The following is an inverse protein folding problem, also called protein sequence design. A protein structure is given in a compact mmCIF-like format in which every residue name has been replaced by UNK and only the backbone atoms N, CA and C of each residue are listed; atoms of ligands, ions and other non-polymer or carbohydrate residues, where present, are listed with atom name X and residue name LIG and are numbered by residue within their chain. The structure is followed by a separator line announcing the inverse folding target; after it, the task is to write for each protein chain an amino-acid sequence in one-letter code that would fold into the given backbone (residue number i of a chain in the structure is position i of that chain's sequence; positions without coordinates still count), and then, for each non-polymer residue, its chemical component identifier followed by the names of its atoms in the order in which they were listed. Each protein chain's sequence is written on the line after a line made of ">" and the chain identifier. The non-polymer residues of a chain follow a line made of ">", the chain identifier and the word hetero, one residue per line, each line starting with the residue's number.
data_IF_909089800325
#
_entry.id   IF_909089800325
#
_cell.length_a   1.000
_cell.length_b   1.000
_cell.length_c   1.000
_cell.angle_alpha   90.00
_cell.angle_beta   90.00
_cell.angle_gamma   90.00
#
_symmetry.space_group_name_H-M   'P 1'
#
loop_
_entity.id
_entity.type
_entity.pdbx_description
1 polymer ?
#
# COMPACT_ATOMS: atom_id res chain seq x y z
N UNK A 1 -4.49 8.90 9.79
CA UNK A 1 -5.34 9.12 8.08
C UNK A 1 -4.61 8.27 6.93
N UNK A 2 -5.09 7.83 6.21
CA UNK A 2 -4.89 6.89 5.05
C UNK A 2 -4.00 7.83 3.89
N UNK A 3 -2.57 7.23 3.86
CA UNK A 3 -1.97 8.06 2.89
C UNK A 3 -2.56 7.89 1.44
N UNK A 4 -2.46 8.93 0.84
CA UNK A 4 -2.65 9.01 -0.91
C UNK A 4 -1.79 9.32 -1.81
N UNK A 5 -2.16 8.44 -3.20
CA UNK A 5 -1.49 8.69 -4.08
C UNK A 5 -0.69 10.23 -4.32
N UNK A 6 0.45 10.74 -4.88
CA UNK A 6 0.28 12.36 -5.43
C UNK A 6 -0.46 12.38 -6.83
N UNK A 7 -0.80 13.40 -6.82
CA UNK A 7 -1.64 14.12 -7.58
C UNK A 7 -1.24 13.86 -9.00
N UNK A 8 0.22 13.97 -9.38
CA UNK A 8 1.05 13.69 -10.45
C UNK A 8 1.30 12.58 -11.11
N UNK A 9 0.65 11.65 -10.10
CA UNK A 9 0.50 10.50 -10.82
C UNK A 9 -0.75 10.63 -11.83
N UNK A 10 -1.89 10.87 -11.49
CA UNK A 10 -3.22 11.26 -12.61
C UNK A 10 -3.06 12.52 -13.52
N UNK A 11 -1.82 12.86 -13.56
CA UNK A 11 -1.19 13.67 -15.02
C UNK A 11 -0.99 13.03 -16.45
N UNK A 12 -0.66 11.72 -16.47
CA UNK A 12 -0.40 11.11 -17.35
C UNK A 12 -0.95 9.52 -16.88
N UNK A 13 -2.39 9.37 -17.03
CA UNK A 13 -3.17 8.29 -17.52
C UNK A 13 -2.82 7.24 -18.63
N UNK A 14 -2.85 7.97 -19.40
CA UNK A 14 -2.47 7.33 -20.74
C UNK A 14 -1.09 6.40 -21.22
N UNK A 15 -0.61 6.74 -19.84
CA UNK A 15 1.18 5.83 -19.35
C UNK A 15 1.17 5.04 -18.60
N UNK A 16 1.83 3.96 -18.52
CA UNK A 16 1.80 3.29 -17.22
C UNK A 16 2.86 3.56 -16.46
N UNK A 17 2.46 4.18 -15.17
CA UNK A 17 3.58 4.84 -14.06
C UNK A 17 3.14 3.70 -12.76
N UNK A 18 4.46 3.33 -12.08
CA UNK A 18 4.90 2.97 -10.88
C UNK A 18 5.42 3.50 -9.96
N UNK A 19 5.14 4.41 -8.49
CA UNK A 19 5.86 5.50 -7.83
C UNK A 19 6.12 4.88 -6.57
N UNK A 20 7.19 4.45 -5.86
CA UNK A 20 6.98 4.30 -3.96
C UNK A 20 6.33 5.09 -3.42
N UNK A 21 5.90 4.63 -2.37
CA UNK A 21 5.65 5.12 -1.40
C UNK A 21 5.89 5.35 0.01
N UNK A 22 6.53 6.43 0.18
CA UNK A 22 7.67 6.42 1.54
C UNK A 22 6.52 5.81 2.45
N UNK A 23 5.44 6.71 2.71
CA UNK A 23 4.58 6.53 4.22
C UNK A 23 3.12 5.72 4.09
N UNK A 24 3.49 4.62 3.39
CA UNK A 24 2.49 3.27 3.00
C UNK A 24 2.86 2.56 4.47
N UNK A 25 4.12 1.95 4.74
CA UNK A 25 4.68 1.27 5.65
C UNK A 25 4.26 1.78 6.86
N UNK A 26 4.50 2.88 7.61
CA UNK A 26 4.35 3.73 8.45
C UNK A 26 2.65 2.99 8.66
N UNK A 27 2.08 4.05 7.99
CA UNK A 27 0.27 3.63 8.10
C UNK A 27 0.09 2.27 8.34
N UNK A 28 0.32 1.92 7.83
CA UNK A 28 0.29 -0.25 7.04
C UNK A 28 0.50 -0.61 9.01
N UNK A 29 1.84 -0.35 9.18
CA UNK A 29 2.15 -0.33 10.84
C UNK A 29 1.52 -0.39 11.47
N UNK A 30 0.79 0.45 11.20
CA UNK A 30 -0.27 1.12 12.75
C UNK A 30 -1.55 0.93 12.74
N UNK A 31 -1.98 0.57 11.41
CA UNK A 31 -3.38 0.74 11.16
C UNK A 31 -3.84 -0.93 11.42
N UNK A 32 -2.83 -2.07 10.80
CA UNK A 32 -3.21 -3.57 11.06
C UNK A 32 -2.35 -4.28 12.05
N UNK A 33 -1.29 -3.57 12.35
CA UNK A 33 0.20 -4.62 13.40
C UNK A 33 -0.31 -3.85 14.41
N UNK A 34 -0.71 -2.70 14.53
CA UNK A 34 -0.59 -2.05 15.94
C UNK A 34 -1.89 -2.81 16.99
N UNK A 35 -1.17 -3.40 18.35
CA UNK A 35 -2.65 -4.01 18.40
C UNK A 35 -3.56 -3.23 19.37
N UNK A 36 -3.37 -1.74 19.30
CA UNK A 36 -4.57 -0.74 19.55
C UNK A 36 -5.25 -0.12 18.45
N UNK A 37 -4.82 -0.80 17.23
CA UNK A 37 -6.06 -0.11 16.00
C UNK A 37 -7.15 -1.27 15.75
N UNK A 38 -8.18 -1.01 15.80
CA UNK A 38 -9.53 -1.29 15.52
C UNK A 38 -9.46 -2.30 14.56
N UNK A 39 -8.31 -2.15 13.46
CA UNK A 39 -8.03 -3.15 12.43
C UNK A 39 -6.88 -3.82 12.37
N UNK A 40 -6.55 -4.27 14.01
CA UNK A 40 -5.24 -5.31 14.08
C UNK A 40 -6.03 -7.16 13.65
N UNK A 41 -4.96 -7.18 13.61
CA UNK A 41 -5.19 -8.63 13.07
C UNK A 41 -3.89 -9.61 13.08
N UNK A 42 -3.83 -10.26 14.17
CA UNK A 42 -2.70 -11.15 14.82
C UNK A 42 -2.35 -12.36 13.39
N UNK A 43 -2.70 -12.23 12.83
CA UNK A 43 -2.63 -13.48 11.81
C UNK A 43 -1.31 -12.58 10.51
N UNK A 44 -1.58 -10.75 10.94
CA UNK A 44 -0.68 -10.48 9.68
C UNK A 44 1.11 -10.01 10.45
N UNK A 45 0.88 -10.62 12.09
CA UNK A 45 2.23 -10.41 12.38
C UNK A 45 3.49 -10.50 12.05
N UNK A 46 3.11 -11.89 10.76
CA UNK A 46 4.35 -12.09 9.93
C UNK A 46 4.94 -10.77 9.57
N UNK A 47 4.29 -10.21 8.63
CA UNK A 47 4.67 -8.85 8.32
C UNK A 47 4.87 -8.07 8.57
N UNK A 48 5.02 -7.94 9.97
CA UNK A 48 6.47 -6.92 10.49
C UNK A 48 7.84 -7.17 10.42
N UNK A 49 7.78 -8.65 9.91
CA UNK A 49 9.22 -8.65 10.07
C UNK A 49 9.31 -9.07 8.60
N UNK A 50 8.36 -9.14 7.64
CA UNK A 50 8.82 -9.33 5.75
C UNK A 50 9.18 -7.67 5.41
N UNK A 51 10.13 -8.18 4.17
CA UNK A 51 10.92 -6.97 3.61
C UNK A 51 9.87 -6.88 2.34
N UNK A 52 8.49 -5.81 2.39
CA UNK A 52 7.91 -5.55 2.03
C UNK A 52 8.39 -4.20 1.07
N UNK A 53 7.82 -3.89 0.06
CA UNK A 53 8.01 -2.40 -1.05
C UNK A 53 6.37 -2.20 -1.33
N UNK A 54 6.04 -0.87 -0.81
CA UNK A 54 4.63 -0.44 -1.22
C UNK A 54 4.70 0.76 -3.17
N UNK A 55 4.19 0.48 -4.19
CA UNK A 55 4.32 1.64 -4.77
C UNK A 55 2.59 1.94 -4.70
N UNK A 56 2.38 3.04 -5.65
CA UNK A 56 1.24 3.69 -5.95
C UNK A 56 1.38 3.21 -8.02
N UNK A 57 -0.10 3.01 -8.37
CA UNK A 57 0.18 2.70 -10.08
C UNK A 57 -1.23 3.05 -10.33
N UNK A 58 -1.32 3.42 -11.40
CA UNK A 58 -2.37 3.80 -12.38
C UNK A 58 -2.63 2.48 -13.41
N UNK A 59 -2.24 1.72 -13.45
CA UNK A 59 -2.32 0.27 -14.08
C UNK A 59 -3.43 -0.35 -13.57
N UNK A 60 -4.07 -0.69 -13.91
CA UNK A 60 -5.46 -1.77 -13.36
C UNK A 60 -4.75 -2.68 -12.74
N UNK A 61 -5.27 -3.55 -11.21
CA UNK A 61 -5.08 -4.31 -11.38
C UNK A 61 -5.73 -5.86 -11.82
N UNK A 62 -4.86 -6.60 -13.13
CA UNK A 62 -5.20 -7.33 -14.02
C UNK A 62 -4.74 -8.24 -13.10
N UNK A 63 -5.82 -8.66 -12.40
CA UNK A 63 -6.08 -10.34 -11.93
C UNK A 63 -6.37 -11.18 -13.10
N UNK A 64 -5.45 -11.61 -13.28
CA UNK A 64 -5.81 -13.43 -14.14
C UNK A 64 -6.28 -14.47 -13.45
N UNK A 65 -7.29 -14.45 -13.28
CA UNK A 65 -8.15 -16.21 -12.75
C UNK A 65 -7.50 -16.73 -13.69
N UNK A 66 -6.75 -18.04 -13.57
CA UNK A 66 -6.78 -19.25 -14.16
C UNK A 66 -8.07 -20.28 -14.82
#
# INVERSE_FOLDING_TARGET
>A
MRPQPPISLFENISSPAFIPTENMPEWIKATFLDPSSPLHNEEHAHLAHAEIGFLWTVVENSHRLP
#
